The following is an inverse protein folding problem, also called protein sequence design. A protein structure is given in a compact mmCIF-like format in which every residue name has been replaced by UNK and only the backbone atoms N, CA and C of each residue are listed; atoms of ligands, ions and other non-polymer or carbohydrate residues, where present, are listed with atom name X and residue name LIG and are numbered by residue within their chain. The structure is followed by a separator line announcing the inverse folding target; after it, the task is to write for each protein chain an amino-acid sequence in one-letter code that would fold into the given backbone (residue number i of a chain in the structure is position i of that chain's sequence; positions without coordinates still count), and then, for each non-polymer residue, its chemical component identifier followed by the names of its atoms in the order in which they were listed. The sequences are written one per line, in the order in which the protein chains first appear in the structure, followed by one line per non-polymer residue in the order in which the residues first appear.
data_IF_994475306539
#
_entry.id   IF_994475306539
#
_cell.length_a   1.000
_cell.length_b   1.000
_cell.length_c   1.000
_cell.angle_alpha   90.00
_cell.angle_beta   90.00
_cell.angle_gamma   90.00
#
_symmetry.space_group_name_H-M   'P 1'
#
loop_
_entity.id
_entity.type
_entity.pdbx_description
1 polymer ?
#
# COMPACT_ATOMS: atom_id res chain seq x y z
N UNK A 1 27.78 -8.92 28.02
CA UNK A 1 28.77 -8.34 26.68
C UNK A 1 28.08 -6.59 26.90
N UNK A 2 28.86 -6.05 26.11
CA UNK A 2 28.93 -4.78 25.92
C UNK A 2 27.86 -4.20 24.64
N UNK A 3 26.63 -3.34 25.01
CA UNK A 3 26.04 -3.01 23.78
C UNK A 3 26.79 -1.86 23.45
N UNK A 4 26.96 -2.00 21.99
CA UNK A 4 27.41 -1.05 20.69
C UNK A 4 26.74 0.09 20.82
N UNK A 5 27.44 1.67 21.07
CA UNK A 5 26.90 2.81 20.98
C UNK A 5 27.82 3.53 20.09
N UNK A 6 27.31 3.94 19.16
CA UNK A 6 27.53 4.57 18.29
C UNK A 6 26.46 6.68 18.11
N UNK A 7 27.42 7.27 18.21
CA UNK A 7 26.82 8.90 18.10
C UNK A 7 27.31 9.73 16.80
N UNK A 8 26.67 10.64 16.52
CA UNK A 8 27.25 11.01 15.51
C UNK A 8 26.27 12.16 15.06
N UNK A 9 26.45 12.93 14.26
CA UNK A 9 25.75 13.94 13.38
C UNK A 9 25.17 14.15 11.89
N UNK A 10 24.07 13.84 11.40
CA UNK A 10 23.70 13.70 9.99
C UNK A 10 23.25 15.03 9.75
N UNK A 11 23.98 15.54 8.17
CA UNK A 11 24.36 16.77 7.33
C UNK A 11 23.15 16.79 6.50
N UNK A 12 22.98 18.17 5.64
CA UNK A 12 22.33 17.97 4.78
C UNK A 12 23.28 17.00 3.45
N UNK A 13 24.68 17.32 3.66
CA UNK A 13 25.45 17.36 2.75
C UNK A 13 25.35 15.03 2.61
N UNK A 14 25.07 14.82 3.75
CA UNK A 14 25.01 13.48 4.26
C UNK A 14 23.92 12.85 3.54
N UNK A 15 22.76 13.67 3.86
CA UNK A 15 21.53 13.13 2.85
C UNK A 15 21.36 13.30 1.30
N UNK A 16 22.22 14.33 0.79
CA UNK A 16 22.62 14.53 -0.91
C UNK A 16 23.25 13.47 -1.12
N UNK A 17 24.33 12.87 -0.34
CA UNK A 17 25.53 11.63 -0.76
C UNK A 17 24.96 10.30 -0.78
N UNK A 18 23.78 10.36 0.24
CA UNK A 18 22.81 9.19 0.04
C UNK A 18 21.52 9.15 1.16
N UNK A 19 20.75 8.87 0.64
CA UNK A 19 19.30 9.00 1.72
C UNK A 19 19.26 7.93 2.38
N UNK A 20 19.75 6.87 2.57
CA UNK A 20 20.03 5.99 3.18
C UNK A 20 21.74 5.33 3.65
N UNK A 21 21.71 5.59 4.96
CA UNK A 21 22.91 4.76 5.43
C UNK A 21 23.17 3.70 5.82
N UNK A 22 24.05 3.05 6.01
CA UNK A 22 24.54 1.58 6.81
C UNK A 22 25.45 1.92 8.32
N UNK A 23 25.04 1.73 9.12
CA UNK A 23 25.89 1.82 10.33
C UNK A 23 25.84 0.09 10.87
N UNK A 24 27.26 -0.12 10.55
CA UNK A 24 27.71 -1.96 10.52
C UNK A 24 27.82 -2.40 12.17
N UNK A 25 27.31 -3.30 12.17
CA UNK A 25 27.55 -4.07 13.90
C UNK A 25 27.71 -5.78 13.83
N UNK A 26 28.67 -5.96 14.59
CA UNK A 26 28.71 -7.69 15.02
C UNK A 26 28.03 -7.84 15.78
N UNK A 27 27.22 -9.09 15.10
CA UNK A 27 26.09 -9.94 15.90
C UNK A 27 27.14 -11.75 16.68
N UNK A 28 27.16 -11.46 17.87
CA UNK A 28 27.91 -12.70 18.45
C UNK A 28 27.02 -14.27 17.85
N UNK A 29 27.72 -15.09 17.67
CA UNK A 29 27.46 -16.41 17.66
C UNK A 29 26.27 -17.05 18.18
N UNK A 30 26.07 -16.69 20.14
CA UNK A 30 25.95 -17.04 20.81
C UNK A 30 24.65 -15.73 21.48
N UNK A 31 24.11 -15.00 20.60
CA UNK A 31 23.57 -14.50 20.75
C UNK A 31 21.82 -14.72 19.93
N UNK A 32 20.95 -14.58 21.00
CA UNK A 32 19.32 -14.74 20.68
C UNK A 32 18.26 -14.05 20.42
N UNK A 33 19.03 -12.86 19.92
CA UNK A 33 18.18 -11.78 19.70
C UNK A 33 18.85 -10.44 19.79
N UNK A 34 18.67 -9.49 19.25
CA UNK A 34 18.91 -8.11 19.55
C UNK A 34 18.12 -6.81 19.62
N UNK A 35 18.30 -5.75 20.49
CA UNK A 35 17.58 -4.74 20.35
C UNK A 35 18.40 -3.46 19.88
N UNK A 36 17.88 -2.39 18.99
CA UNK A 36 18.36 -1.51 18.42
C UNK A 36 17.42 -0.51 19.24
N UNK A 37 18.23 0.75 19.30
CA UNK A 37 17.47 2.03 19.55
C UNK A 37 18.23 3.04 19.34
N UNK A 38 17.04 4.06 18.70
CA UNK A 38 17.85 5.15 17.69
C UNK A 38 17.27 6.86 18.72
N UNK A 39 17.83 7.36 19.17
CA UNK A 39 17.77 8.60 19.96
C UNK A 39 18.23 10.09 19.06
N UNK A 40 17.47 11.13 19.12
CA UNK A 40 17.85 12.02 18.25
C UNK A 40 16.19 13.33 18.69
N UNK A 41 16.53 14.55 18.47
CA UNK A 41 15.03 15.46 18.85
C UNK A 41 14.56 15.17 17.22
N UNK A 42 12.72 14.86 17.66
CA UNK A 42 12.16 14.16 16.83
C UNK A 42 11.54 15.43 16.40
N UNK A 43 11.59 16.89 17.17
CA UNK A 43 10.89 17.80 16.67
C UNK A 43 11.88 18.66 15.67
N UNK A 44 12.82 18.44 15.53
CA UNK A 44 13.82 19.32 14.00
C UNK A 44 14.21 18.39 13.16
N UNK A 45 13.68 17.08 13.43
CA UNK A 45 14.16 16.28 11.46
C UNK A 45 13.46 14.92 12.29
N UNK A 46 13.60 13.95 11.15
CA UNK A 46 12.94 12.73 11.06
C UNK A 46 13.93 11.45 10.20
N UNK A 47 14.31 10.74 10.95
CA UNK A 47 15.55 9.72 10.67
C UNK A 47 14.55 8.62 10.91
N UNK A 48 14.21 7.70 9.48
CA UNK A 48 13.85 6.85 9.35
C UNK A 48 15.14 5.25 9.66
N UNK A 49 14.60 4.16 10.34
CA UNK A 49 14.94 3.01 11.58
C UNK A 49 14.28 1.54 10.29
N UNK A 50 15.93 0.84 9.90
CA UNK A 50 15.47 -0.34 8.86
C UNK A 50 16.97 -1.23 9.26
N UNK A 51 16.65 -2.23 9.24
CA UNK A 51 18.04 -3.42 9.49
C UNK A 51 18.06 -4.86 8.02
N UNK A 52 19.80 -4.65 7.69
CA UNK A 52 19.61 -5.68 6.68
C UNK A 52 20.51 -6.64 7.77
N UNK A 53 19.95 -7.62 7.37
CA UNK A 53 21.53 -8.98 7.97
C UNK A 53 22.42 -9.57 7.37
N UNK A 54 22.94 -10.81 7.74
CA UNK A 54 23.62 -11.60 6.70
C UNK A 54 23.48 -11.66 5.43
N UNK A 55 22.13 -12.30 5.49
CA UNK A 55 21.44 -12.92 4.67
C UNK A 55 20.33 -12.19 3.58
N UNK A 56 20.38 -11.08 4.17
CA UNK A 56 19.77 -9.67 3.27
C UNK A 56 18.58 -8.74 4.56
N UNK A 57 17.60 -8.55 3.78
CA UNK A 57 16.36 -7.42 4.58
C UNK A 57 16.16 -8.25 5.61
N UNK A 58 15.79 -7.44 6.79
CA UNK A 58 15.18 -7.69 7.71
C UNK A 58 14.09 -6.66 8.70
N UNK A 59 14.40 -5.59 8.22
CA UNK A 59 12.82 -5.03 8.26
C UNK A 59 13.53 -3.79 8.04
N UNK A 60 12.16 -2.68 7.83
CA UNK A 60 12.21 -1.52 8.02
C UNK A 60 10.80 -0.46 8.61
N UNK A 61 10.63 0.26 9.53
CA UNK A 61 9.30 1.17 10.03
C UNK A 61 9.63 2.33 9.96
N UNK A 62 10.25 2.79 8.79
CA UNK A 62 10.34 4.43 8.60
C UNK A 62 10.56 5.10 9.91
N UNK A 63 11.03 6.70 9.72
CA UNK A 63 10.46 7.31 11.27
C UNK A 63 9.22 7.16 12.28
N UNK A 64 8.78 5.92 12.21
CA UNK A 64 7.62 5.33 12.82
C UNK A 64 8.04 4.90 14.36
N UNK A 65 9.20 4.61 14.13
CA UNK A 65 10.04 4.10 15.22
C UNK A 65 11.22 4.53 15.57
N UNK A 66 10.99 4.36 17.10
CA UNK A 66 12.66 4.73 17.78
C UNK A 66 13.50 3.64 18.12
N UNK A 67 12.68 2.33 18.17
CA UNK A 67 13.39 1.05 18.35
C UNK A 67 12.71 0.57 17.91
N UNK A 68 13.40 -1.30 17.71
CA UNK A 68 12.77 -2.33 17.14
C UNK A 68 13.72 -3.68 18.24
N UNK A 69 13.36 -4.81 18.03
CA UNK A 69 13.90 -5.85 18.37
C UNK A 69 13.76 -7.44 17.38
N UNK A 70 14.42 -7.77 16.97
CA UNK A 70 14.42 -9.03 16.21
C UNK A 70 15.06 -10.17 17.04
N UNK A 71 14.28 -11.56 17.11
CA UNK A 71 14.33 -12.95 17.95
C UNK A 71 13.90 -13.73 17.12
N UNK A 72 14.68 -15.18 17.60
CA UNK A 72 13.67 -16.41 16.64
C UNK A 72 12.22 -16.69 16.76
N UNK A 73 11.72 -16.05 17.88
CA UNK A 73 10.24 -16.25 17.52
C UNK A 73 9.38 -14.99 17.40
N UNK A 74 9.70 -13.66 17.18
CA UNK A 74 8.92 -12.86 17.32
C UNK A 74 10.45 -11.60 16.79
N UNK A 75 9.47 -10.96 15.75
CA UNK A 75 10.11 -8.93 15.99
C UNK A 75 9.37 -7.90 16.23
N UNK A 76 9.81 -7.04 16.23
CA UNK A 76 9.03 -5.15 16.29
C UNK A 76 8.04 -5.74 14.75
N UNK A 77 6.80 -5.13 14.91
CA UNK A 77 6.37 -4.92 13.32
C UNK A 77 7.13 -3.73 12.73
N UNK A 78 6.68 -4.37 11.51
CA UNK A 78 8.13 -3.84 10.53
C UNK A 78 9.20 -4.43 10.23
N UNK A 79 9.64 -5.24 11.19
CA UNK A 79 10.78 -6.68 11.13
C UNK A 79 10.73 -7.51 11.04
N UNK A 80 11.67 -8.66 10.53
CA UNK A 80 10.92 -9.88 10.06
C UNK A 80 11.65 -10.80 11.48
N UNK A 81 10.65 -11.32 12.10
CA UNK A 81 11.61 -12.88 13.05
C UNK A 81 12.37 -13.62 12.17
N UNK A 82 13.22 -14.43 13.15
CA UNK A 82 13.50 -15.67 12.82
C UNK A 82 15.24 -15.74 13.62
N UNK A 83 15.75 -16.96 13.53
CA UNK A 83 17.06 -16.81 13.79
C UNK A 83 18.02 -15.32 13.56
N UNK A 84 18.50 -15.04 14.56
CA UNK A 84 19.48 -14.23 14.33
C UNK A 84 21.21 -14.99 13.82
N UNK A 85 21.28 -14.64 12.45
CA UNK A 85 22.75 -15.29 11.58
C UNK A 85 23.98 -14.27 12.95
N UNK A 86 24.84 -15.48 13.09
CA UNK A 86 25.81 -14.49 13.57
C UNK A 86 27.09 -13.80 12.45
N UNK A 87 27.31 -12.37 12.58
CA UNK A 87 28.25 -11.81 11.65
C UNK A 87 27.50 -10.60 11.46
N UNK A 88 28.41 -9.81 10.39
CA UNK A 88 27.76 -8.47 10.21
C UNK A 88 26.15 -8.07 9.83
N UNK A 89 25.95 -7.41 10.60
CA UNK A 89 24.97 -7.04 10.66
C UNK A 89 25.12 -5.38 10.34
N UNK A 90 23.66 -4.88 9.60
CA UNK A 90 23.49 -3.40 9.63
C UNK A 90 22.24 -2.52 9.75
N UNK A 91 22.56 -1.58 10.52
CA UNK A 91 21.17 -0.37 11.10
C UNK A 91 20.98 0.18 9.41
N UNK A 92 20.56 0.52 9.02
CA UNK A 92 19.59 1.42 8.27
C UNK A 92 19.61 2.33 8.59
N UNK A 93 19.71 3.75 8.44
CA UNK A 93 18.88 5.20 8.83
C UNK A 93 18.82 6.24 7.77
N UNK A 94 17.68 5.73 7.63
CA UNK A 94 16.93 7.36 6.63
C UNK A 94 17.35 8.66 6.79
N UNK A 95 17.56 8.96 6.01
CA UNK A 95 17.87 10.63 6.28
C UNK A 95 16.61 11.19 5.42
N UNK A 96 14.98 10.98 6.34
CA UNK A 96 14.08 11.59 5.76
C UNK A 96 13.81 13.28 5.90
N UNK A 97 14.36 13.87 6.59
CA UNK A 97 14.16 14.91 7.25
C UNK A 97 15.50 15.55 8.42
N UNK A 98 16.67 16.46 7.62
CA UNK A 98 17.40 16.69 8.20
C UNK A 98 17.52 17.96 8.24
N UNK A 99 17.63 19.02 9.52
CA UNK A 99 18.03 20.77 9.57
C UNK A 99 19.36 20.70 8.85
N UNK A 100 19.18 22.31 8.95
CA UNK A 100 20.80 22.79 7.88
C UNK A 100 21.70 22.77 9.46
N UNK A 101 21.12 22.56 10.54
CA UNK A 101 22.24 22.78 11.73
C UNK A 101 22.79 21.27 11.96
N UNK A 102 22.51 20.07 11.13
CA UNK A 102 22.31 19.03 11.46
C UNK A 102 21.56 18.15 12.52
N UNK A 103 21.68 16.98 12.72
CA UNK A 103 20.65 16.34 13.06
C UNK A 103 21.89 15.40 14.33
N UNK A 104 22.30 15.70 15.61
CA UNK A 104 22.41 14.85 16.22
C UNK A 104 21.61 13.37 16.43
N UNK A 105 22.55 12.66 16.38
CA UNK A 105 21.91 10.90 17.06
C UNK A 105 22.84 10.48 17.76
N UNK A 106 22.76 9.61 18.68
CA UNK A 106 22.66 8.09 19.61
C UNK A 106 22.31 6.61 18.85
N UNK A 107 22.99 6.05 18.41
CA UNK A 107 22.48 4.50 18.15
C UNK A 107 22.94 3.79 19.32
N UNK A 108 22.23 2.77 19.52
CA UNK A 108 22.39 1.93 20.91
C UNK A 108 21.77 0.31 19.90
N UNK A 109 22.77 -0.99 19.65
CA UNK A 109 22.28 -2.22 19.29
C UNK A 109 22.88 -3.00 20.87
N UNK A 110 22.25 -3.86 21.06
CA UNK A 110 21.72 -4.13 22.74
C UNK A 110 21.59 -5.79 21.79
N UNK A 111 23.11 -6.65 22.33
CA UNK A 111 22.64 -8.05 21.83
C UNK A 111 21.99 -8.60 22.94
N UNK A 112 21.11 -9.59 22.94
CA UNK A 112 20.52 -10.92 23.76
C UNK A 112 21.18 -12.40 24.24
N UNK A 113 21.71 -12.51 25.08
CA UNK A 113 22.06 -14.05 25.06
C UNK A 113 21.35 -15.29 25.73
N UNK A 114 19.95 -14.35 26.01
CA UNK A 114 19.11 -15.57 26.60
C UNK A 114 17.63 -15.30 25.68
N UNK A 115 16.81 -16.20 25.71
CA UNK A 115 15.57 -15.98 24.87
C UNK A 115 14.67 -14.55 25.31
N UNK A 116 14.78 -13.45 24.73
CA UNK A 116 14.08 -12.17 25.06
C UNK A 116 12.86 -12.50 25.21
N UNK A 117 12.24 -11.24 26.46
CA UNK A 117 11.33 -11.19 26.64
C UNK A 117 10.04 -11.18 25.71
N UNK A 118 9.11 -11.76 26.57
CA UNK A 118 7.29 -11.80 25.63
C UNK A 118 6.91 -10.88 24.62
N UNK A 119 6.91 -10.64 23.67
CA UNK A 119 6.16 -9.79 22.74
C UNK A 119 5.11 -8.87 23.24
N UNK A 120 4.76 -7.53 22.80
CA UNK A 120 4.53 -6.66 23.97
C UNK A 120 2.97 -7.26 23.75
N UNK A 121 2.32 -7.24 24.79
CA UNK A 121 0.58 -7.80 25.22
C UNK A 121 0.20 -7.09 23.83
N UNK A 122 -0.54 -7.38 22.59
CA UNK A 122 -1.60 -7.11 21.80
C UNK A 122 -3.23 -6.69 22.47
N UNK A 123 -3.30 -5.90 22.33
CA UNK A 123 -4.89 -5.55 22.90
C UNK A 123 -5.70 -7.02 22.12
N UNK A 124 -6.84 -6.86 23.38
CA UNK A 124 -8.12 -8.02 22.58
C UNK A 124 -8.33 -7.67 21.03
N UNK A 125 -8.61 -8.64 20.62
CA UNK A 125 -9.40 -8.41 19.09
C UNK A 125 -10.32 -8.30 19.01
N UNK A 126 -11.47 -7.12 18.29
CA UNK A 126 -13.01 -7.67 18.34
C UNK A 126 -13.49 -8.61 17.40
N UNK A 127 -14.48 -9.22 18.23
CA UNK A 127 -15.22 -10.18 17.11
C UNK A 127 -14.78 -9.79 15.97
N UNK A 128 -14.76 -11.05 14.82
CA UNK A 128 -14.64 -10.71 13.22
C UNK A 128 -16.21 -10.41 12.64
N UNK A 129 -16.64 -9.60 11.96
CA UNK A 129 -17.88 -9.25 11.61
C UNK A 129 -18.57 -10.79 10.99
N UNK A 130 -19.79 -10.63 10.51
CA UNK A 130 -20.64 -12.09 9.97
C UNK A 130 -19.85 -11.63 8.62
N UNK A 131 -19.89 -13.08 8.30
CA UNK A 131 -19.75 -13.14 6.83
C UNK A 131 -20.43 -12.75 5.92
N UNK A 132 -20.10 -11.87 5.27
CA UNK A 132 -21.57 -11.21 3.94
C UNK A 132 -20.93 -11.91 2.65
N UNK A 133 -22.71 -11.61 1.85
CA UNK A 133 -21.95 -11.89 0.56
C UNK A 133 -21.07 -10.90 -0.13
N UNK A 134 -21.02 -11.83 -1.64
CA UNK A 134 -19.61 -11.32 -2.06
C UNK A 134 -20.66 -9.82 -2.52
N UNK A 135 -19.23 -8.72 -2.99
CA UNK A 135 -19.94 -7.33 -3.56
C UNK A 135 -20.86 -7.41 -4.80
N UNK A 136 -20.60 -8.16 -5.49
CA UNK A 136 -20.99 -8.47 -7.04
C UNK A 136 -22.49 -8.88 -6.26
N UNK A 137 -22.63 -10.18 -5.91
CA UNK A 137 -23.80 -10.93 -5.39
C UNK A 137 -25.13 -9.41 -5.10
N UNK A 138 -24.44 -8.99 -4.18
CA UNK A 138 -24.96 -7.98 -3.47
C UNK A 138 -25.53 -7.00 -3.93
N UNK A 139 -24.90 -6.50 -5.19
CA UNK A 139 -25.54 -5.29 -6.15
C UNK A 139 -25.92 -5.70 -7.67
N UNK A 140 -25.83 -7.55 -7.34
CA UNK A 140 -26.71 -7.89 -8.82
C UNK A 140 -25.80 -7.96 -9.73
N UNK A 141 -24.41 -7.91 -9.72
CA UNK A 141 -23.62 -7.97 -11.05
C UNK A 141 -23.37 -9.34 -11.42
N UNK A 142 -24.02 -9.31 -13.01
CA UNK A 142 -23.54 -10.18 -14.13
C UNK A 142 -22.00 -10.77 -13.97
N UNK A 143 -21.63 -11.76 -14.37
CA UNK A 143 -20.16 -12.64 -14.39
C UNK A 143 -20.39 -12.50 -16.13
N UNK A 144 -19.10 -12.37 -16.50
CA UNK A 144 -18.46 -12.03 -17.70
C UNK A 144 -17.85 -13.41 -17.84
N UNK A 145 -18.07 -14.59 -18.86
CA UNK A 145 -17.19 -15.63 -19.17
C UNK A 145 -16.94 -16.61 -17.78
N UNK A 146 -17.45 -16.54 -16.70
CA UNK A 146 -17.57 -17.18 -15.64
C UNK A 146 -16.59 -16.62 -14.22
N UNK A 147 -16.23 -15.30 -14.65
CA UNK A 147 -15.28 -14.59 -13.60
C UNK A 147 -16.64 -13.63 -13.05
N UNK A 148 -16.23 -12.95 -12.00
CA UNK A 148 -16.90 -12.01 -11.65
C UNK A 148 -16.27 -10.58 -10.53
N UNK A 149 -16.96 -9.75 -10.36
CA UNK A 149 -16.60 -8.39 -10.12
C UNK A 149 -16.06 -8.69 -8.64
N UNK A 150 -14.90 -8.35 -8.13
CA UNK A 150 -14.37 -8.41 -6.90
C UNK A 150 -14.46 -6.59 -6.81
N UNK A 151 -14.75 -6.19 -5.09
CA UNK A 151 -14.58 -4.69 -4.66
C UNK A 151 -13.75 -5.12 -3.89
N UNK A 152 -13.04 -4.08 -3.83
CA UNK A 152 -11.89 -4.09 -2.67
C UNK A 152 -10.76 -2.99 -2.21
N UNK A 153 -9.81 -2.70 -1.97
CA UNK A 153 -9.44 -1.27 -1.88
C UNK A 153 -7.93 -2.20 -2.23
N UNK A 154 -6.82 -1.36 -2.76
CA UNK A 154 -5.46 -1.80 -3.22
C UNK A 154 -4.50 -0.64 -2.16
N UNK A 155 -4.70 0.14 -1.79
CA UNK A 155 -3.66 0.69 -0.78
C UNK A 155 -3.82 0.77 0.79
N UNK A 156 -3.59 0.05 1.54
CA UNK A 156 -3.72 0.32 3.31
C UNK A 156 -2.25 0.00 4.08
N UNK A 157 -2.39 0.49 4.99
CA UNK A 157 -1.19 0.54 6.10
C UNK A 157 -1.89 -0.32 7.30
N UNK A 158 -0.76 -0.62 8.27
CA UNK A 158 -0.94 -1.02 9.20
C UNK A 158 0.18 -0.66 10.34
N UNK A 159 0.45 -1.43 11.58
CA UNK A 159 1.21 -1.20 12.64
C UNK A 159 2.92 -2.17 12.58
N UNK A 160 2.83 -2.64 11.14
CA UNK A 160 3.79 -2.57 10.47
C UNK A 160 4.74 -1.49 9.63
N UNK A 161 3.96 -0.59 9.28
CA UNK A 161 4.66 0.92 8.86
C UNK A 161 4.36 2.07 9.93
N UNK A 162 3.15 2.65 9.45
CA UNK A 162 2.43 3.86 10.54
C UNK A 162 1.18 3.69 11.12
N UNK A 163 0.69 2.85 9.92
CA UNK A 163 -0.76 2.59 10.21
C UNK A 163 -0.82 2.38 11.97
N UNK A 164 -2.36 2.72 12.24
CA UNK A 164 -2.70 2.39 14.07
C UNK A 164 -3.58 0.51 14.22
N UNK A 165 -3.66 0.40 13.26
CA UNK A 165 -4.41 -1.26 13.40
C UNK A 165 -3.19 -2.25 12.93
N UNK A 166 -3.97 -3.17 13.90
CA UNK A 166 -2.89 -4.47 13.68
C UNK A 166 -3.75 -5.10 11.99
N UNK A 167 -3.03 -5.88 11.44
CA UNK A 167 -3.61 -6.84 10.00
C UNK A 167 -5.16 -7.63 10.48
N UNK A 168 -5.15 -7.83 11.09
CA UNK A 168 -6.45 -8.18 11.58
C UNK A 168 -7.58 -7.33 12.07
N UNK A 169 -7.36 -6.51 12.77
CA UNK A 169 -8.35 -5.17 12.80
C UNK A 169 -8.56 -4.44 11.29
N UNK A 170 -7.72 -4.26 10.66
CA UNK A 170 -7.56 -3.98 9.53
C UNK A 170 -8.46 -4.64 8.39
N UNK A 171 -8.43 -6.29 8.65
CA UNK A 171 -9.19 -6.60 7.87
C UNK A 171 -10.61 -6.92 8.26
N UNK A 172 -10.83 -6.90 9.59
CA UNK A 172 -12.22 -6.77 9.93
C UNK A 172 -13.09 -5.75 9.68
N UNK A 173 -12.08 -4.36 9.80
CA UNK A 173 -12.73 -3.13 8.93
C UNK A 173 -13.16 -2.82 7.50
N UNK A 174 -12.26 -3.81 6.50
CA UNK A 174 -12.05 -3.88 5.34
C UNK A 174 -13.41 -4.90 5.16
N UNK A 175 -13.88 -5.87 5.75
CA UNK A 175 -14.83 -6.83 5.76
C UNK A 175 -16.27 -6.09 6.57
N UNK A 176 -16.24 -5.25 7.11
CA UNK A 176 -17.39 -4.58 7.68
C UNK A 176 -17.47 -3.55 6.47
N UNK A 177 -16.92 -3.07 6.13
CA UNK A 177 -17.15 -1.90 4.42
C UNK A 177 -17.68 -3.04 3.97
N UNK A 178 -17.87 -4.00 3.75
CA UNK A 178 -18.71 -4.67 2.68
C UNK A 178 -17.55 -5.15 1.35
N UNK A 179 -16.16 -4.45 1.65
CA UNK A 179 -15.33 -5.20 0.44
C UNK A 179 -14.89 -7.04 0.71
N UNK A 180 -14.52 -7.32 -0.48
CA UNK A 180 -14.26 -8.95 -0.58
C UNK A 180 -13.08 -9.36 -0.78
N UNK A 181 -12.07 -7.86 -0.82
CA UNK A 181 -10.39 -8.26 -0.89
C UNK A 181 -10.26 -6.87 -0.55
N UNK A 182 -8.76 -6.67 0.09
CA UNK A 182 -7.84 -5.90 0.96
C UNK A 182 -6.54 -6.12 0.37
N UNK A 183 -5.41 -4.95 -0.02
CA UNK A 183 -4.14 -4.97 -0.15
C UNK A 183 -3.41 -4.61 0.79
N UNK A 184 -2.45 -5.53 1.72
CA UNK A 184 -1.74 -4.56 3.04
C UNK A 184 -0.28 -4.44 2.60
N UNK A 185 -0.20 -2.77 2.02
CA UNK A 185 0.80 -2.45 1.51
C UNK A 185 2.01 -1.23 2.47
N UNK A 186 2.26 -1.89 3.56
CA UNK A 186 2.77 -1.64 4.08
C UNK A 186 4.55 -0.49 4.29
N UNK A 187 4.77 0.27 4.11
CA UNK A 187 6.00 1.03 3.76
C UNK A 187 7.36 0.24 3.68
N UNK A 188 8.07 -0.05 2.81
CA UNK A 188 9.03 -0.34 2.46
C UNK A 188 9.44 -1.61 3.39
N UNK A 189 8.69 -2.45 3.87
CA UNK A 189 8.62 -3.79 4.15
C UNK A 189 7.28 -5.06 4.20
N UNK A 190 7.94 -6.25 4.17
CA UNK A 190 6.87 -7.33 3.88
C UNK A 190 6.63 -8.26 5.06
N UNK A 191 6.80 -7.47 6.39
CA UNK A 191 6.97 -8.41 7.60
C UNK A 191 5.33 -8.65 7.83
N UNK A 192 4.28 -7.70 7.69
CA UNK A 192 3.01 -8.44 7.69
C UNK A 192 2.51 -9.72 7.17
N UNK A 193 3.16 -10.01 6.25
CA UNK A 193 2.79 -11.25 5.20
C UNK A 193 2.45 -12.15 5.87
N UNK A 194 3.16 -12.27 6.80
CA UNK A 194 3.38 -14.08 7.52
C UNK A 194 1.77 -13.88 8.70
N UNK A 195 1.21 -12.48 8.93
CA UNK A 195 -0.19 -12.27 9.58
C UNK A 195 -1.24 -12.60 8.55
N UNK A 196 -1.10 -12.62 7.25
CA UNK A 196 -1.91 -12.61 6.14
C UNK A 196 -3.17 -13.35 6.63
N UNK A 197 -2.67 -14.41 6.16
CA UNK A 197 -3.37 -15.96 6.16
C UNK A 197 -4.71 -15.62 7.10
N UNK A 198 -3.83 -15.90 8.81
CA UNK A 198 -4.53 -15.96 9.59
C UNK A 198 -5.72 -14.81 9.67
N UNK A 199 -5.32 -13.86 9.48
CA UNK A 199 -6.24 -12.28 9.14
C UNK A 199 -6.62 -12.66 8.67
N UNK A 200 -7.10 -12.91 7.24
CA UNK A 200 -8.04 -13.33 5.95
C UNK A 200 -9.13 -14.01 6.65
N UNK A 201 -8.38 -15.12 6.48
CA UNK A 201 -9.29 -16.37 8.13
C UNK A 201 -10.25 -15.86 9.21
N UNK A 202 -9.66 -15.04 10.06
CA UNK A 202 -10.79 -14.67 10.81
C UNK A 202 -11.44 -13.54 10.25
N UNK A 203 -11.14 -12.65 9.02
CA UNK A 203 -12.14 -11.64 8.85
C UNK A 203 -13.13 -11.79 7.78
N UNK A 204 -12.95 -12.81 6.92
CA UNK A 204 -13.52 -13.80 6.01
C UNK A 204 -13.07 -13.08 4.86
N UNK A 205 -12.29 -12.74 4.90
CA UNK A 205 -11.79 -11.52 3.53
C UNK A 205 -10.52 -11.99 2.74
N UNK A 206 -10.22 -11.77 1.66
CA UNK A 206 -9.31 -12.02 0.72
C UNK A 206 -8.06 -10.63 0.86
N UNK A 207 -6.77 -10.90 1.59
CA UNK A 207 -5.73 -10.27 1.34
C UNK A 207 -4.50 -10.43 0.60
N UNK A 208 -4.41 -9.32 -0.02
CA UNK A 208 -3.19 -9.19 -1.31
C UNK A 208 -2.21 -9.26 -0.83
N UNK A 209 -0.91 -9.77 -0.28
CA UNK A 209 0.29 -9.17 -0.37
C UNK A 209 0.45 -7.95 -0.91
N UNK A 210 1.29 -7.03 -0.29
CA UNK A 210 1.80 -6.49 -1.01
C UNK A 210 2.33 -5.36 -0.06
N UNK A 211 3.71 -4.70 -0.90
CA UNK A 211 4.30 -3.23 0.21
C UNK A 211 4.66 -2.27 -0.69
N UNK A 212 4.06 -1.19 -0.01
CA UNK A 212 4.19 0.67 -0.62
C UNK A 212 5.58 0.18 -1.01
N UNK A 213 6.76 0.78 -1.80
CA UNK A 213 8.00 1.18 -2.68
C UNK A 213 7.82 2.33 -2.46
N UNK A 214 8.32 3.02 -1.03
CA UNK A 214 7.92 4.28 -0.37
C UNK A 214 9.70 5.16 -1.03
N UNK A 215 9.64 6.14 -1.61
CA UNK A 215 10.74 7.12 -1.46
C UNK A 215 10.70 8.58 -1.25
N UNK A 216 11.54 9.81 -1.60
CA UNK A 216 11.23 10.81 -1.48
C UNK A 216 10.71 11.34 -3.04
N UNK A 217 11.04 10.86 -3.45
CA UNK A 217 10.37 10.96 -5.63
C UNK A 217 8.83 10.66 -5.81
N UNK A 218 8.26 9.62 -4.76
CA UNK A 218 7.21 8.64 -4.98
C UNK A 218 7.08 7.47 -4.63
N UNK A 219 5.77 6.83 -4.93
CA UNK A 219 5.55 5.98 -4.08
C UNK A 219 4.89 4.73 -5.09
N UNK A 220 5.13 3.30 -5.18
CA UNK A 220 4.99 2.44 -6.01
C UNK A 220 4.48 1.21 -5.21
N UNK A 221 3.26 0.74 -5.09
CA UNK A 221 2.68 -0.66 -4.78
C UNK A 221 3.23 -1.86 -5.50
N UNK A 222 3.93 -2.94 -4.92
CA UNK A 222 4.16 -4.00 -5.34
C UNK A 222 3.25 -5.05 -5.04
N UNK A 223 2.01 -5.75 -5.65
CA UNK A 223 1.50 -6.35 -5.36
C UNK A 223 1.54 -8.19 -5.33
N UNK A 224 1.57 -8.74 -4.40
CA UNK A 224 1.96 -10.21 -5.24
C UNK A 224 2.95 -10.92 -3.69
N UNK A 225 2.27 -12.00 -3.20
CA UNK A 225 3.70 -12.92 -2.21
C UNK A 225 5.18 -13.05 -3.44
N UNK A 226 5.82 -11.73 -3.37
CA UNK A 226 6.90 -11.54 -4.30
C UNK A 226 8.36 -11.67 -3.32
N UNK A 227 8.18 -11.19 -2.16
CA UNK A 227 9.14 -11.06 -1.26
C UNK A 227 9.22 -9.63 -1.02
N UNK A 228 10.75 -8.97 -0.54
CA UNK A 228 10.85 -7.56 -0.47
C UNK A 228 11.20 -6.77 -1.76
N UNK A 229 10.90 -5.93 -2.10
CA UNK A 229 11.09 -4.98 -3.57
C UNK A 229 12.31 -3.89 -2.55
N UNK A 230 13.25 -3.75 -2.82
CA UNK A 230 14.97 -2.87 -2.63
C UNK A 230 13.88 -1.66 -2.98
N UNK A 231 13.62 -1.05 -2.34
CA UNK A 231 13.14 0.47 -2.56
C UNK A 231 14.37 1.58 -3.08
N UNK A 232 15.82 1.28 -2.74
CA UNK A 232 17.03 2.16 -3.07
C UNK A 232 17.29 1.68 -4.31
N UNK A 233 16.84 0.95 -4.96
CA UNK A 233 17.21 0.85 -6.22
C UNK A 233 16.49 1.35 -7.18
N UNK A 234 16.36 1.54 -8.55
CA UNK A 234 15.53 2.43 -9.56
C UNK A 234 14.13 2.09 -9.84
N UNK A 235 13.42 2.78 -10.59
CA UNK A 235 11.82 1.80 -10.55
C UNK A 235 11.92 1.02 -11.77
N UNK A 236 12.84 1.64 -12.62
CA UNK A 236 12.63 0.64 -13.62
C UNK A 236 13.52 -1.02 -13.33
N UNK A 237 13.94 -0.95 -12.12
CA UNK A 237 14.63 -2.11 -11.43
C UNK A 237 13.35 -3.01 -10.77
N UNK A 238 12.42 -2.32 -9.87
CA UNK A 238 11.18 -2.43 -9.00
C UNK A 238 10.21 -3.25 -9.89
N UNK A 239 10.26 -2.29 -11.57
CA UNK A 239 9.08 -2.84 -12.33
C UNK A 239 9.45 -4.19 -12.83
N UNK A 240 10.93 -4.92 -12.98
CA UNK A 240 11.18 -5.60 -13.22
C UNK A 240 11.30 -6.89 -12.41
N UNK A 241 11.83 -6.53 -11.07
CA UNK A 241 11.86 -7.43 -10.20
C UNK A 241 10.29 -7.99 -9.79
N UNK A 242 9.52 -7.11 -9.57
CA UNK A 242 7.85 -7.33 -9.52
C UNK A 242 7.44 -8.11 -10.09
N UNK A 243 7.78 -7.59 -11.93
CA UNK A 243 7.23 -9.08 -12.62
C UNK A 243 7.74 -9.98 -12.79
N UNK A 244 8.93 -10.24 -13.10
CA UNK A 244 9.86 -11.44 -13.27
C UNK A 244 9.83 -12.27 -11.93
N UNK A 245 8.83 -11.78 -10.45
CA UNK A 245 8.30 -12.86 -9.89
C UNK A 245 7.09 -12.98 -9.81
N UNK A 246 6.31 -12.63 -10.62
CA UNK A 246 4.70 -12.77 -11.18
C UNK A 246 3.92 -11.85 -10.44
N UNK A 247 4.89 -10.59 -9.91
CA UNK A 247 3.67 -9.37 -9.03
C UNK A 247 3.09 -8.61 -10.32
N UNK A 248 2.40 -7.31 -9.43
CA UNK A 248 1.82 -6.14 -10.48
C UNK A 248 2.25 -4.93 -9.73
N UNK A 249 2.81 -3.93 -10.42
CA UNK A 249 3.22 -2.81 -9.67
C UNK A 249 2.42 -1.82 -10.32
N UNK A 250 1.90 -0.64 -9.20
CA UNK A 250 1.39 0.22 -9.60
C UNK A 250 1.92 1.33 -8.98
N UNK A 251 1.82 2.33 -9.55
CA UNK A 251 2.13 3.72 -9.24
C UNK A 251 1.15 4.43 -8.35
N UNK A 252 1.36 5.01 -6.99
CA UNK A 252 0.48 5.22 -5.97
C UNK A 252 0.54 7.04 -6.18
N UNK A 253 -0.74 7.56 -5.68
CA UNK A 253 -1.03 8.82 -5.86
C UNK A 253 -0.30 10.14 -6.55
N UNK A 254 0.00 9.73 -8.13
CA UNK A 254 1.20 10.06 -8.84
C UNK A 254 1.17 11.68 -8.95
N UNK A 255 0.15 12.43 -8.47
CA UNK A 255 0.04 13.60 -8.68
C UNK A 255 -0.81 14.57 -7.05
N UNK A 256 -0.13 13.58 -5.96
CA UNK A 256 -0.66 13.96 -4.50
C UNK A 256 0.85 15.28 -4.45
N UNK A 257 0.46 16.50 -3.55
CA UNK A 257 1.11 17.51 -2.95
C UNK A 257 2.51 17.15 -2.80
N UNK A 258 2.76 16.23 -1.75
CA UNK A 258 3.81 15.57 -1.02
C UNK A 258 4.81 14.44 -1.36
N UNK A 259 4.11 13.68 -1.99
CA UNK A 259 4.46 12.45 -2.37
C UNK A 259 4.01 11.90 -4.28
N UNK A 260 3.88 13.28 -4.90
CA UNK A 260 3.80 13.25 -6.12
C UNK A 260 5.43 12.04 -7.14
N UNK A 261 4.90 11.38 -8.14
CA UNK A 261 5.62 10.67 -8.53
C UNK A 261 6.62 11.55 -9.47
N UNK A 262 7.81 11.61 -9.20
CA UNK A 262 9.10 12.16 -9.62
C UNK A 262 10.38 11.40 -10.22
N UNK A 263 10.31 10.03 -9.97
CA UNK A 263 10.78 8.88 -10.61
C UNK A 263 10.73 9.09 -12.48
N UNK A 264 12.21 9.02 -12.89
CA UNK A 264 12.27 9.10 -14.48
C UNK A 264 11.98 7.50 -14.81
N UNK A 265 11.23 7.03 -15.60
CA UNK A 265 11.06 5.13 -15.92
C UNK A 265 11.24 5.47 -17.41
N UNK A 266 11.89 4.10 -17.91
CA UNK A 266 11.88 3.92 -18.82
C UNK A 266 10.66 3.02 -19.36
N UNK A 267 9.65 2.02 -18.59
CA UNK A 267 9.14 1.35 -18.87
C UNK A 267 7.93 2.18 -18.15
N UNK A 268 6.40 1.85 -17.75
CA UNK A 268 5.78 2.31 -17.45
C UNK A 268 5.04 1.04 -16.78
N UNK A 269 4.44 0.65 -15.74
CA UNK A 269 4.03 0.14 -14.98
C UNK A 269 2.65 -0.20 -15.26
N UNK A 270 2.01 -1.84 -15.71
CA UNK A 270 0.54 -2.03 -15.83
C UNK A 270 -0.40 -1.20 -15.19
N UNK A 271 -0.30 -0.62 -13.81
CA UNK A 271 -1.47 -0.19 -12.70
C UNK A 271 -0.77 0.96 -12.52
N UNK A 272 -2.06 2.00 -11.91
CA UNK A 272 -1.76 3.43 -11.53
C UNK A 272 -2.73 3.99 -10.60
N UNK A 273 -2.68 4.54 -9.40
CA UNK A 273 -3.64 5.36 -8.93
C UNK A 273 -3.78 6.84 -9.37
N UNK A 274 -5.17 6.33 -9.98
CA UNK A 274 -6.11 7.03 -10.75
C UNK A 274 -7.17 8.35 -9.78
N UNK A 275 -7.39 7.34 -8.63
CA UNK A 275 -8.42 8.07 -7.48
C UNK A 275 -7.72 7.64 -5.53
N UNK A 276 -7.24 9.08 -5.31
CA UNK A 276 -6.49 8.76 -4.11
C UNK A 276 -6.95 9.73 -3.21
N UNK A 277 -7.06 9.80 -2.22
CA UNK A 277 -7.99 10.97 -1.48
C UNK A 277 -6.93 12.37 -1.11
N UNK A 278 -5.77 12.49 -1.51
CA UNK A 278 -4.65 13.13 -1.14
C UNK A 278 -4.75 14.47 -2.37
N UNK A 279 -4.86 14.14 -3.84
CA UNK A 279 -4.64 14.66 -4.67
C UNK A 279 -6.02 15.10 -5.83
N UNK A 280 -7.23 14.04 -5.20
CA UNK A 280 -8.13 13.93 -5.44
C UNK A 280 -9.37 15.02 -5.66
N UNK A 281 -9.20 16.09 -7.00
CA UNK A 281 -10.67 16.71 -6.96
C UNK A 281 -11.70 15.99 -7.74
N UNK A 282 -12.45 15.66 -7.17
CA UNK A 282 -13.97 15.23 -7.83
C UNK A 282 -14.56 16.02 -8.72
N UNK A 283 -14.59 16.87 -8.62
CA UNK A 283 -14.95 17.87 -9.63
C UNK A 283 -14.18 17.74 -11.26
N UNK A 284 -15.15 18.06 -12.18
CA UNK A 284 -14.35 18.08 -13.27
C UNK A 284 -13.09 16.87 -13.67
N UNK A 285 -13.34 15.71 -13.48
CA UNK A 285 -12.61 14.52 -13.27
C UNK A 285 -11.27 14.52 -13.79
N UNK A 286 -10.34 15.53 -13.48
CA UNK A 286 -9.15 15.56 -13.50
C UNK A 286 -8.18 14.45 -12.97
N UNK A 287 -8.60 13.47 -13.19
CA UNK A 287 -7.51 12.32 -12.40
C UNK A 287 -7.66 11.18 -14.40
N UNK A 288 -8.86 11.25 -14.88
CA UNK A 288 -8.79 11.23 -15.90
C UNK A 288 -8.03 11.58 -17.00
N UNK A 289 -7.41 12.91 -17.35
CA UNK A 289 -6.92 13.21 -17.70
C UNK A 289 -5.59 13.12 -17.87
N UNK A 290 -5.46 12.83 -16.22
CA UNK A 290 -3.71 12.41 -16.40
C UNK A 290 -3.84 10.56 -16.63
N UNK A 291 -4.64 10.15 -16.98
CA UNK A 291 -4.64 8.91 -17.17
C UNK A 291 -4.55 8.68 -18.67
N UNK A 292 -5.07 9.73 -19.45
CA UNK A 292 -4.78 9.80 -20.93
C UNK A 292 -3.56 10.20 -21.24
N UNK A 293 -2.26 10.52 -20.21
CA UNK A 293 -1.11 10.60 -20.42
C UNK A 293 -0.61 9.53 -20.03
N UNK A 294 -0.88 8.87 -19.18
CA UNK A 294 0.16 7.95 -18.69
C UNK A 294 0.23 6.93 -19.43
N UNK A 295 -0.75 6.07 -20.00
CA UNK A 295 -0.69 5.18 -21.06
C UNK A 295 -2.22 4.69 -21.19
N UNK A 296 -2.56 4.11 -22.75
CA UNK A 296 -3.90 3.90 -22.92
C UNK A 296 -3.28 2.00 -22.83
N UNK A 297 -4.81 1.42 -21.70
CA UNK A 297 -4.21 0.12 -20.91
C UNK A 297 -3.82 -0.08 -19.78
N UNK A 298 -3.09 0.69 -19.10
CA UNK A 298 -3.14 0.43 -17.28
C UNK A 298 -3.99 0.44 -16.35
N UNK A 299 -4.16 -0.44 -15.95
CA UNK A 299 -5.19 -0.71 -14.99
C UNK A 299 -4.84 0.22 -14.11
N UNK A 300 -6.61 0.86 -14.15
CA UNK A 300 -6.69 1.85 -13.03
C UNK A 300 -6.96 1.63 -11.72
N UNK A 301 -6.40 2.13 -10.34
CA UNK A 301 -6.22 1.40 -9.23
C UNK A 301 -7.30 2.57 -8.66
N UNK A 302 -7.94 2.59 -7.11
CA UNK A 302 -8.23 3.65 -6.04
C UNK A 302 -7.76 2.74 -4.99
N UNK A 303 -7.50 3.79 -3.94
CA UNK A 303 -6.44 3.63 -3.25
C UNK A 303 -6.97 4.18 -1.63
N UNK A 304 -7.58 3.71 -0.83
CA UNK A 304 -7.77 4.69 0.49
C UNK A 304 -6.40 4.99 0.98
N UNK A 305 -5.18 4.24 0.59
CA UNK A 305 -4.10 4.81 1.60
C UNK A 305 -4.20 5.24 3.15
N UNK A 306 -5.42 4.48 3.39
CA UNK A 306 -5.69 4.07 5.04
C UNK A 306 -4.53 3.79 6.50
N UNK A 307 -4.34 4.93 6.95
CA UNK A 307 -3.63 4.98 8.31
C UNK A 307 -4.28 4.73 9.34
N UNK A 308 -5.45 5.53 9.75
CA UNK A 308 -5.96 5.54 11.19
C UNK A 308 -7.41 6.10 10.72
N UNK A 309 -8.36 6.04 11.99
CA UNK A 309 -9.67 6.36 11.57
C UNK A 309 -9.90 8.04 11.30
N UNK A 310 -9.01 8.75 12.09
CA UNK A 310 -9.14 10.09 12.15
C UNK A 310 -8.92 10.68 10.96
N UNK A 311 -8.71 10.46 10.04
CA UNK A 311 -7.95 10.87 8.28
C UNK A 311 -9.38 10.50 8.03
N UNK A 312 -10.48 10.15 8.14
CA UNK A 312 -12.01 10.14 7.91
C UNK A 312 -12.28 9.53 6.45
N UNK A 313 -11.18 9.04 5.39
CA UNK A 313 -11.33 7.93 4.25
C UNK A 313 -11.26 6.43 4.73
N UNK A 314 -12.24 5.85 5.20
CA UNK A 314 -11.98 4.05 5.46
C UNK A 314 -11.35 3.41 3.92
N UNK A 315 -11.16 2.54 4.56
CA UNK A 315 -10.92 0.95 3.28
C UNK A 315 -12.50 1.25 2.23
N UNK A 316 -11.76 1.28 1.14
CA UNK A 316 -12.80 1.18 -0.07
C UNK A 316 -13.18 2.67 -0.59
N UNK A 317 -12.78 3.92 0.10
CA UNK A 317 -12.88 5.02 0.15
C UNK A 317 -11.68 5.57 -1.09
N UNK A 318 -11.56 5.13 -2.60
CA UNK A 318 -12.55 4.92 -3.27
C UNK A 318 -12.24 3.56 -2.82
N UNK A 319 -13.04 2.49 -4.14
CA UNK A 319 -13.44 1.48 -4.03
C UNK A 319 -12.64 0.82 -5.36
N UNK A 320 -11.88 -0.19 -5.59
CA UNK A 320 -10.95 -1.07 -6.76
C UNK A 320 -12.14 -1.79 -6.79
N UNK A 321 -13.28 -2.01 -7.79
CA UNK A 321 -13.52 -3.56 -8.97
C UNK A 321 -12.55 -4.17 -9.80
N UNK A 322 -12.74 -5.16 -9.38
CA UNK A 322 -11.91 -6.16 -10.65
C UNK A 322 -12.05 -7.16 -10.94
N UNK A 323 -12.64 -7.60 -12.55
CA UNK A 323 -13.27 -8.69 -13.04
C UNK A 323 -12.15 -9.87 -12.51
N UNK A 324 -12.45 -10.73 -12.35
CA UNK A 324 -11.42 -11.78 -12.19
C UNK A 324 -12.14 -13.14 -11.63
N UNK A 325 -10.48 -14.24 -11.44
CA UNK A 325 -10.96 -14.87 -10.33
C UNK A 325 -10.35 -14.79 -9.54
N UNK A 326 -9.45 -13.74 -9.11
CA UNK A 326 -8.68 -13.18 -7.51
C UNK A 326 -8.52 -12.01 -8.33
N UNK A 327 -8.19 -11.14 -7.28
CA UNK A 327 -8.01 -9.92 -7.80
C UNK A 327 -6.56 -9.86 -8.56
N UNK A 328 -5.62 -10.51 -8.38
CA UNK A 328 -4.17 -9.94 -9.27
C UNK A 328 -4.50 -10.43 -10.31
N UNK A 329 -5.23 -11.42 -10.90
CA UNK A 329 -5.23 -11.75 -12.29
C UNK A 329 -6.24 -10.78 -12.86
N UNK A 330 -7.31 -10.14 -12.51
CA UNK A 330 -7.65 -9.21 -13.33
C UNK A 330 -7.21 -7.58 -13.49
N UNK A 331 -6.64 -7.54 -12.11
CA UNK A 331 -5.29 -6.28 -12.26
C UNK A 331 -4.49 -6.42 -13.59
N UNK A 332 -3.78 -7.43 -13.40
CA UNK A 332 -2.90 -7.60 -14.30
C UNK A 332 -3.91 -7.33 -15.93
N UNK A 333 -5.14 -8.50 -15.83
CA UNK A 333 -5.64 -7.90 -17.15
C UNK A 333 -6.17 -6.52 -17.44
N UNK A 334 -5.81 -6.00 -16.64
CA UNK A 334 -6.63 -4.38 -16.33
C UNK A 334 -8.41 -4.41 -17.15
N UNK A 335 -8.71 -5.28 -16.35
CA UNK A 335 -9.95 -5.36 -15.84
C UNK A 335 -10.31 -4.70 -14.97
N UNK A 336 -10.83 -3.29 -14.82
CA UNK A 336 -10.85 -2.65 -13.77
C UNK A 336 -11.63 -1.55 -13.47
N UNK A 337 -12.20 -0.79 -12.76
CA UNK A 337 -12.86 0.29 -12.60
C UNK A 337 -12.99 0.55 -11.18
N UNK A 338 -13.47 2.28 -11.18
CA UNK A 338 -13.17 2.52 -9.47
C UNK A 338 -14.85 3.31 -9.17
N UNK A 339 -15.07 3.22 -8.20
CA UNK A 339 -16.51 4.08 -7.12
C UNK A 339 -15.94 4.52 -5.88
N UNK A 340 -16.35 6.05 -6.13
CA UNK A 340 -16.44 6.29 -5.08
C UNK A 340 -16.36 5.82 -3.50
N UNK A 341 -17.36 4.86 -3.53
CA UNK A 341 -17.67 4.28 -2.31
C UNK A 341 -18.10 2.14 -2.51
N UNK A 342 -17.93 1.11 -2.12
CA UNK A 342 -18.99 0.16 -2.10
C UNK A 342 -19.64 -0.20 -2.65
N UNK A 343 -20.54 0.73 -1.95
CA UNK A 343 -21.81 0.61 -2.09
C UNK A 343 -22.64 2.47 -3.21
N UNK A 344 -21.55 2.73 -3.47
CA UNK A 344 -21.70 3.84 -4.67
C UNK A 344 -22.05 3.69 -5.60
N UNK A 345 -22.78 4.56 -7.00
CA UNK A 345 -22.55 4.14 -8.49
C UNK A 345 -21.40 3.76 -9.01
N UNK A 346 -21.84 2.28 -10.33
CA UNK A 346 -20.95 2.12 -10.90
C UNK A 346 -20.81 2.20 -12.31
N UNK A 347 -19.56 2.20 -12.69
CA UNK A 347 -19.48 2.14 -14.17
C UNK A 347 -18.55 0.66 -14.53
N UNK A 348 -19.12 -0.47 -14.83
CA UNK A 348 -18.19 -1.54 -15.18
C UNK A 348 -18.44 -1.78 -16.57
N UNK A 349 -17.16 -1.94 -17.40
CA UNK A 349 -17.16 -2.90 -18.61
C UNK A 349 -17.55 -4.00 -18.71
N UNK A 350 -18.53 -4.36 -19.39
CA UNK A 350 -19.25 -5.77 -19.72
C UNK A 350 -19.45 -6.11 -21.00
N UNK A 351 -18.51 -6.50 -21.57
CA UNK A 351 -18.39 -7.19 -23.05
C UNK A 351 -17.89 -5.59 -23.80
N UNK A 352 -18.86 -5.50 -25.00
CA UNK A 352 -18.94 -4.73 -25.62
C UNK A 352 -19.97 -3.21 -25.10
N UNK A 353 -20.55 -3.59 -24.03
CA UNK A 353 -21.10 -2.10 -23.17
C UNK A 353 -20.45 -2.20 -21.85
N UNK A 354 -20.75 -0.59 -21.55
CA UNK A 354 -21.28 -0.11 -19.93
C UNK A 354 -21.56 -1.01 -19.47
N UNK A 355 -22.48 -1.23 -18.25
CA UNK A 355 -23.12 -1.39 -16.94
C UNK A 355 -22.97 -0.56 -16.27
N UNK A 356 -24.09 0.27 -15.80
CA UNK A 356 -24.42 1.60 -15.13
C UNK A 356 -24.86 0.94 -14.19
N UNK A 357 -24.62 1.08 -12.51
CA UNK A 357 -25.94 0.65 -11.61
C UNK A 357 -25.68 1.81 -10.39
N UNK A 358 -26.98 2.19 -9.70
CA UNK A 358 -27.31 3.73 -9.04
C UNK A 358 -26.90 5.01 -9.66
N UNK A 359 -27.07 4.59 -10.96
CA UNK A 359 -26.52 6.00 -12.17
C UNK A 359 -27.43 6.64 -12.41
N UNK A 360 -28.99 6.78 -11.78
CA UNK A 360 -30.11 7.38 -12.32
C UNK A 360 -29.81 8.58 -12.06
N UNK A 361 -30.44 9.90 -12.44
CA UNK A 361 -29.79 11.10 -12.90
C UNK A 361 -28.33 12.01 -12.43
N UNK A 362 -27.35 11.00 -12.72
CA UNK A 362 -26.11 11.00 -13.18
C UNK A 362 -26.03 11.25 -14.71
N UNK A 363 -24.78 11.81 -14.88
CA UNK A 363 -24.38 12.02 -16.62
C UNK A 363 -23.24 10.90 -16.54
N UNK A 364 -23.11 10.56 -17.98
CA UNK A 364 -21.96 9.63 -18.28
C UNK A 364 -20.99 10.52 -19.10
N UNK A 365 -20.00 10.20 -18.90
CA UNK A 365 -19.17 11.18 -19.72
C UNK A 365 -17.99 10.29 -20.71
N UNK A 366 -17.96 10.57 -21.53
CA UNK A 366 -16.74 9.49 -22.48
C UNK A 366 -15.76 10.76 -22.79
N UNK A 367 -14.76 10.18 -24.19
CA UNK A 367 -13.88 11.21 -24.81
C UNK A 367 -14.44 11.78 -26.03
N UNK A 368 -15.76 11.33 -26.55
CA UNK A 368 -16.63 11.94 -27.27
C UNK A 368 -17.98 12.44 -26.76
N UNK A 369 -18.82 11.66 -25.69
CA UNK A 369 -19.95 11.87 -25.57
C UNK A 369 -20.26 12.54 -24.19
N UNK A 370 -21.65 13.09 -24.49
CA UNK A 370 -22.03 13.12 -22.46
C UNK A 370 -23.18 13.10 -22.76
N UNK A 371 -24.02 12.39 -21.87
CA UNK A 371 -25.51 11.83 -21.61
C UNK A 371 -25.74 11.32 -20.49
N UNK A 372 -27.12 12.22 -20.18
CA UNK A 372 -27.78 11.76 -19.07
C UNK A 372 -28.56 9.88 -18.70
N UNK A 373 -28.24 9.73 -17.81
CA UNK A 373 -28.43 8.38 -17.27
C UNK A 373 -30.16 8.64 -16.63
N UNK A 374 -30.52 7.59 -17.38
CA UNK A 374 -32.50 7.39 -16.93
C UNK A 374 -32.25 6.49 -16.15
N UNK A 375 -32.63 6.00 -14.84
CA UNK A 375 -33.08 4.40 -14.41
C UNK A 375 -31.09 4.16 -13.47
N UNK A 376 -31.48 3.24 -12.81
CA UNK A 376 -30.96 3.04 -11.74
C UNK A 376 -29.75 2.06 -12.04
N UNK A 377 -30.50 1.06 -13.68
CA UNK A 377 -29.66 0.36 -13.94
C UNK A 377 -29.43 -0.04 -15.67
N UNK A 378 -28.41 0.46 -16.15
CA UNK A 378 -28.77 1.21 -17.48
C UNK A 378 -27.76 0.15 -18.44
N UNK A 379 -27.47 -0.17 -19.22
CA UNK A 379 -26.47 -0.52 -20.31
C UNK A 379 -26.44 0.38 -21.47
N UNK A 380 -25.16 1.04 -22.07
CA UNK A 380 -24.89 1.58 -22.93
C UNK A 380 -23.70 1.03 -23.76
N UNK A 381 -23.69 1.28 -24.54
CA UNK A 381 -22.57 0.60 -25.69
C UNK A 381 -21.43 1.35 -25.40
N UNK A 382 -20.48 0.49 -24.78
CA UNK A 382 -19.04 0.81 -24.80
C UNK A 382 -18.29 1.77 -25.90
N UNK A 383 -17.48 2.56 -25.53
CA UNK A 383 -16.57 2.97 -26.65
C UNK A 383 -14.82 3.39 -25.68
N UNK A 384 -13.92 3.41 -26.68
CA UNK A 384 -12.61 3.20 -26.26
C UNK A 384 -12.46 4.79 -25.02
N UNK A 385 -11.16 4.25 -24.54
CA UNK A 385 -10.87 5.48 -23.77
C UNK A 385 -11.58 5.55 -22.13
N UNK A 386 -11.28 6.43 -21.31
CA UNK A 386 -11.31 6.34 -20.37
C UNK A 386 -12.62 7.09 -19.56
N UNK A 387 -13.91 6.69 -19.64
CA UNK A 387 -15.66 7.29 -18.91
C UNK A 387 -15.67 7.56 -17.36
N UNK A 388 -16.38 8.57 -17.00
CA UNK A 388 -17.06 8.25 -15.65
C UNK A 388 -18.13 8.49 -15.50
N UNK A 389 -18.65 8.42 -13.95
CA UNK A 389 -20.23 8.90 -14.00
C UNK A 389 -20.32 10.31 -13.65
N UNK A 390 -20.86 11.07 -13.48
CA UNK A 390 -20.89 12.43 -12.78
C UNK A 390 -22.21 12.73 -12.18
N UNK A 391 -21.91 13.31 -10.90
CA UNK A 391 -23.54 14.19 -10.37
C UNK A 391 -23.74 15.52 -10.81
N UNK A 392 -24.45 16.12 -10.94
CA UNK A 392 -25.57 17.63 -11.64
C UNK A 392 -24.25 18.59 -11.49
N UNK A 393 -23.85 18.44 -10.28
CA UNK A 393 -22.49 19.35 -9.94
C UNK A 393 -21.29 18.75 -10.25
N UNK A 394 -20.80 18.29 -11.00
CA UNK A 394 -19.89 17.30 -11.67
C UNK A 394 -18.91 16.73 -10.62
N UNK A 395 -19.28 16.07 -9.72
CA UNK A 395 -18.57 15.54 -8.62
C UNK A 395 -18.31 13.80 -9.50
N UNK A 396 -17.32 13.56 -9.57
CA UNK A 396 -17.17 12.27 -10.00
C UNK A 396 -17.43 10.79 -8.88
N UNK A 397 -18.47 10.16 -9.45
CA UNK A 397 -18.89 8.82 -9.10
C UNK A 397 -18.47 7.56 -9.19
N UNK A 398 -17.87 7.57 -10.29
CA UNK A 398 -17.14 6.78 -11.16
C UNK A 398 -16.27 6.40 -12.26
N UNK A 399 -15.56 5.42 -12.52
CA UNK A 399 -14.85 5.37 -13.13
C UNK A 399 -14.32 3.99 -14.13
N UNK A 400 -14.11 4.21 -15.42
CA UNK A 400 -14.21 2.69 -15.81
C UNK A 400 -13.17 3.17 -17.13
N UNK A 401 -12.63 2.35 -17.80
CA UNK A 401 -11.74 2.40 -19.19
C UNK A 401 -12.40 1.37 -20.41
#
# INVERSE_FOLDING_TARGET
MRALRVTGRWTLEDRLAAPVHDVPFELPADARGFTVRLSYDRSAGVLDLGCHGPLGFRGWSGGARSEYTITPAWATPGYLSGEPEPGLWRVLLGLHRVPPGGLPYELRVIPHLSPPLTPPARPGLRPPPPPREPAATRRGLPSLGGLRWLAGDLHAHTVHSDGSLSVSELACLAADRGLDFLAVTDHNTVSHHAELPAAATFASITLVPGQEVTTDLGHANAFGDIGWIDFRQSPDRWAREVRDRGGVLSINHPVAGDCAWRHPMTARPPAVEVWHWSWWDRTWGAPLAWTQIWSAGAAMVGGSDYHRPEEGHPPGDPTTWVLGGDPLEGLRAGATAVSATPDGPLLLRHGDDFLVVGGDGLVLWGPDMRRAVVGDRVTVPARPGPHRLETFRNEVMALCT
#
